data_IF_104683101302
#
_entry.id   IF_104683101302
#
_cell.length_a   1.000
_cell.length_b   1.000
_cell.length_c   1.000
_cell.angle_alpha   90.00
_cell.angle_beta   90.00
_cell.angle_gamma   90.00
#
_symmetry.space_group_name_H-M   'P 1'
#
loop_
_entity.id
_entity.type
_entity.pdbx_description
1 polymer ?
#
# COMPACT_ATOMS: atom_id res chain seq x y z
N UNK A 1 0.70 15.99 9.79
CA UNK A 1 1.06 14.12 9.20
C UNK A 1 2.23 13.83 9.44
N UNK A 2 2.74 12.96 9.87
CA UNK A 2 4.03 12.67 10.47
C UNK A 2 4.53 11.38 8.95
N UNK A 3 6.34 11.86 9.30
CA UNK A 3 6.90 11.39 7.97
C UNK A 3 6.71 9.65 7.85
N UNK A 4 6.41 9.60 6.98
CA UNK A 4 6.29 7.47 6.64
C UNK A 4 7.20 7.18 5.43
N UNK A 5 7.55 5.49 6.52
CA UNK A 5 8.56 5.17 5.21
C UNK A 5 7.99 4.29 4.82
N UNK A 6 7.83 3.94 2.94
CA UNK A 6 7.54 3.03 2.47
C UNK A 6 8.27 2.09 1.77
N UNK A 7 8.15 0.24 1.89
CA UNK A 7 9.11 -0.45 1.34
C UNK A 7 8.38 -1.04 -0.02
N UNK A 8 8.97 -1.22 -0.76
CA UNK A 8 8.58 -1.50 -2.28
C UNK A 8 8.99 -2.46 -2.28
N UNK A 9 8.21 -3.60 -3.06
CA UNK A 9 8.78 -4.98 -3.06
C UNK A 9 8.52 -4.92 -4.91
N UNK A 10 9.63 -4.89 -5.58
CA UNK A 10 9.18 -5.30 -6.97
C UNK A 10 10.32 -5.73 -7.22
N UNK A 11 10.39 -6.72 -8.59
CA UNK A 11 11.37 -7.45 -9.42
C UNK A 11 12.04 -6.90 -10.37
N UNK A 12 11.27 -5.34 -10.58
CA UNK A 12 11.95 -4.44 -11.31
C UNK A 12 12.03 -2.99 -10.74
N UNK A 13 12.43 -2.32 -11.18
CA UNK A 13 13.02 -0.66 -11.21
C UNK A 13 11.65 0.08 -11.54
N UNK A 14 10.67 -0.50 -12.38
CA UNK A 14 9.98 0.45 -13.29
C UNK A 14 9.01 0.67 -12.03
N UNK A 15 8.34 0.22 -11.33
CA UNK A 15 7.59 0.41 -10.23
C UNK A 15 7.56 1.71 -9.55
N UNK A 16 9.03 1.18 -9.19
CA UNK A 16 10.13 2.21 -8.15
C UNK A 16 10.51 3.81 -8.60
N UNK A 17 10.60 3.92 -10.35
CA UNK A 17 10.41 5.18 -10.61
C UNK A 17 9.48 5.99 -10.55
N UNK A 18 8.48 4.79 -11.09
CA UNK A 18 6.96 5.87 -10.78
C UNK A 18 6.67 6.53 -9.13
N UNK A 19 7.01 5.45 -8.61
CA UNK A 19 6.75 5.43 -6.46
C UNK A 19 7.41 6.74 -5.81
N UNK A 20 8.68 7.11 -6.76
CA UNK A 20 9.34 8.07 -6.28
C UNK A 20 9.13 9.59 -6.44
N UNK A 21 7.67 9.59 -7.45
CA UNK A 21 7.23 10.85 -7.65
C UNK A 21 5.60 10.82 -6.26
N UNK A 22 5.49 9.58 -5.74
CA UNK A 22 4.63 9.86 -4.45
C UNK A 22 5.44 10.83 -3.15
N UNK A 23 6.58 10.65 -3.18
CA UNK A 23 7.80 11.68 -2.25
C UNK A 23 7.46 13.46 -2.57
N UNK A 24 7.07 13.53 -3.60
CA UNK A 24 6.10 14.87 -3.88
C UNK A 24 5.09 15.47 -3.81
N UNK A 25 4.08 14.35 -3.48
CA UNK A 25 2.61 14.38 -2.94
C UNK A 25 2.31 13.56 -1.13
N UNK A 26 2.48 13.33 -0.90
CA UNK A 26 2.44 12.86 0.05
C UNK A 26 4.09 13.00 1.24
N UNK A 27 4.15 12.84 2.28
CA UNK A 27 5.39 12.70 3.09
C UNK A 27 5.59 11.32 3.76
N UNK A 28 6.48 10.59 2.61
CA UNK A 28 7.30 9.64 2.61
C UNK A 28 8.47 9.41 1.98
N UNK A 29 9.31 8.62 2.57
CA UNK A 29 10.08 7.80 1.66
C UNK A 29 10.30 6.73 1.06
N UNK A 30 10.49 6.10 0.04
CA UNK A 30 10.16 5.15 -0.59
C UNK A 30 11.49 4.14 -0.69
N UNK A 31 11.52 2.83 -0.21
CA UNK A 31 13.19 1.67 -0.49
C UNK A 31 12.83 0.75 -0.76
N UNK A 32 13.24 0.39 -2.10
CA UNK A 32 13.26 -0.90 -3.10
C UNK A 32 13.77 -2.09 -2.53
N UNK A 33 12.95 -2.89 -2.41
CA UNK A 33 14.02 -4.39 -2.34
C UNK A 33 13.31 -5.10 -3.31
N UNK A 34 14.29 -5.93 -3.97
CA UNK A 34 14.14 -7.08 -4.46
C UNK A 34 14.19 -8.56 -4.08
N UNK A 35 13.63 -9.61 -4.61
CA UNK A 35 13.75 -10.70 -4.06
C UNK A 35 15.55 -11.15 -3.26
N UNK A 36 16.64 -10.67 -4.13
CA UNK A 36 17.95 -10.85 -3.82
C UNK A 36 18.04 -10.32 -2.40
N UNK A 37 17.60 -9.15 -2.10
CA UNK A 37 18.00 -7.89 -1.74
C UNK A 37 16.78 -7.60 0.17
N UNK A 38 16.08 -8.51 -0.39
CA UNK A 38 15.04 -8.48 1.30
C UNK A 38 15.46 -9.10 2.18
N UNK A 39 16.32 -9.61 2.22
CA UNK A 39 17.00 -10.34 3.20
C UNK A 39 18.06 -9.35 4.19
N UNK A 40 18.16 -8.55 3.66
CA UNK A 40 18.87 -7.12 4.09
C UNK A 40 18.11 -6.18 5.20
N UNK A 41 16.60 -6.21 4.43
CA UNK A 41 15.30 -5.71 5.16
C UNK A 41 15.47 -5.70 6.37
N UNK A 42 15.16 -6.63 6.85
CA UNK A 42 15.56 -7.22 8.96
C UNK A 42 16.61 -6.52 9.35
N UNK A 43 17.31 -6.89 8.56
CA UNK A 43 18.42 -6.68 9.15
C UNK A 43 19.13 -4.93 9.08
N UNK A 44 18.64 -4.14 9.16
CA UNK A 44 18.64 -2.78 8.64
C UNK A 44 18.52 -1.72 9.88
N UNK A 45 17.45 -2.49 10.45
CA UNK A 45 17.38 -2.07 11.82
C UNK A 45 15.95 -0.92 11.48
N UNK A 46 15.40 -0.36 9.73
CA UNK A 46 15.02 0.30 9.59
C UNK A 46 13.24 -0.29 9.67
N UNK A 47 12.63 1.00 10.12
CA UNK A 47 10.96 0.51 10.42
C UNK A 47 10.23 0.88 9.46
N UNK A 48 9.14 -0.20 9.03
CA UNK A 48 8.40 0.68 7.41
C UNK A 48 6.94 0.54 7.76
N UNK A 49 5.88 1.20 7.50
CA UNK A 49 4.54 1.83 7.68
C UNK A 49 4.08 1.41 6.55
N UNK A 50 4.23 0.86 5.48
CA UNK A 50 3.45 0.24 4.29
C UNK A 50 4.33 -0.18 3.52
N UNK A 51 4.09 -1.30 2.99
CA UNK A 51 4.63 -2.53 2.38
C UNK A 51 3.83 -2.18 0.90
N UNK A 52 4.02 -2.19 -0.49
CA UNK A 52 3.95 -1.81 -1.46
C UNK A 52 4.51 -2.78 -2.38
N UNK A 53 3.59 -4.06 -2.85
CA UNK A 53 4.37 -5.38 -3.65
C UNK A 53 3.44 -5.07 -4.86
N UNK A 54 4.50 -5.41 -5.56
CA UNK A 54 4.43 -5.51 -7.20
C UNK A 54 4.00 -7.42 -7.20
N UNK A 55 3.06 -7.53 -7.53
CA UNK A 55 2.99 -9.21 -7.58
C UNK A 55 3.85 -9.83 -8.66
N UNK A 56 3.67 -8.99 -10.00
CA UNK A 56 4.79 -9.41 -11.25
C UNK A 56 5.93 -10.07 -11.02
N UNK A 57 5.88 -11.20 -11.23
CA UNK A 57 7.37 -11.82 -11.18
C UNK A 57 7.70 -12.15 -10.14
N UNK A 58 6.74 -12.37 -8.54
CA UNK A 58 7.49 -13.09 -7.59
C UNK A 58 7.00 -14.32 -7.29
N UNK A 59 7.97 -14.87 -6.65
CA UNK A 59 7.61 -16.34 -6.57
C UNK A 59 6.85 -16.44 -5.27
N UNK A 60 6.21 -16.93 -5.40
CA UNK A 60 5.03 -17.57 -3.85
C UNK A 60 5.81 -17.95 -2.43
N UNK A 61 6.72 -18.66 -2.86
CA UNK A 61 8.35 -18.64 -1.76
C UNK A 61 8.56 -17.28 -0.58
N UNK A 62 9.02 -16.25 -1.77
CA UNK A 62 8.78 -14.60 -1.65
C UNK A 62 7.88 -13.99 -1.27
N UNK A 63 6.78 -14.23 -1.18
CA UNK A 63 5.85 -13.61 -1.18
C UNK A 63 5.58 -14.02 0.36
N UNK A 64 5.54 -15.00 0.72
CA UNK A 64 5.72 -15.92 1.74
C UNK A 64 6.32 -15.09 3.07
N UNK A 65 7.33 -15.11 2.37
CA UNK A 65 8.65 -13.89 2.99
C UNK A 65 8.20 -13.04 3.75
N UNK A 66 7.64 -12.13 2.43
CA UNK A 66 7.38 -11.20 2.52
C UNK A 66 6.62 -10.63 3.68
N UNK A 67 4.94 -11.99 3.60
CA UNK A 67 4.30 -11.66 4.61
C UNK A 67 4.56 -12.05 6.12
N UNK A 68 5.15 -12.69 5.79
CA UNK A 68 5.63 -12.82 7.59
C UNK A 68 6.66 -11.88 7.91
N UNK A 69 7.40 -11.36 7.49
CA UNK A 69 7.95 -10.34 7.95
C UNK A 69 7.20 -9.02 7.92
N UNK A 70 6.18 -8.95 7.63
CA UNK A 70 5.43 -8.13 7.37
C UNK A 70 4.67 -8.18 8.94
N UNK A 71 4.01 -9.36 9.15
CA UNK A 71 3.32 -10.03 10.55
C UNK A 71 3.91 -9.58 11.92
N UNK A 72 5.39 -10.02 11.63
CA UNK A 72 6.36 -9.68 12.66
C UNK A 72 6.68 -8.65 13.14
N UNK A 73 6.70 -7.62 12.56
CA UNK A 73 6.77 -6.02 12.21
C UNK A 73 5.46 -5.00 12.83
N UNK A 74 4.73 -5.96 13.50
CA UNK A 74 3.32 -5.00 13.94
C UNK A 74 2.31 -5.11 12.68
N UNK A 75 2.04 -5.99 12.19
CA UNK A 75 1.20 -6.43 11.18
C UNK A 75 1.47 -5.27 9.99
N UNK A 76 2.07 -5.02 9.50
CA UNK A 76 2.35 -3.54 7.83
C UNK A 76 1.46 -3.55 7.08
N UNK A 77 0.47 -2.65 6.91
CA UNK A 77 -0.15 -2.43 6.13
C UNK A 77 0.58 -2.95 5.05
N UNK A 78 -0.18 -3.62 3.58
CA UNK A 78 0.06 -4.14 2.47
C UNK A 78 -0.53 -3.51 1.16
N UNK A 79 0.19 -2.94 0.32
CA UNK A 79 -0.82 -2.52 -0.90
C UNK A 79 -0.56 -3.70 -2.04
N UNK A 80 -0.97 -4.41 -2.51
CA UNK A 80 -0.53 -5.03 -3.43
C UNK A 80 -1.12 -4.83 -5.15
N UNK A 81 -0.08 -4.51 -5.58
CA UNK A 81 -0.17 -3.83 -7.08
C UNK A 81 -0.14 -5.22 -7.83
N UNK A 82 -1.22 -4.77 -8.64
CA UNK A 82 -1.80 -5.99 -9.74
C UNK A 82 -2.16 -5.83 -11.03
N UNK A 83 -1.58 -6.70 -12.52
CA UNK A 83 -2.58 -6.33 -13.57
C UNK A 83 -3.66 -6.79 -13.58
N UNK A 84 -4.38 -5.89 -14.48
CA UNK A 84 -6.01 -6.09 -15.08
C UNK A 84 -6.41 -7.90 -15.03
N UNK A 85 -5.61 -8.93 -15.87
CA UNK A 85 -5.60 -9.76 -15.54
C UNK A 85 -5.53 -11.12 -14.15
N UNK A 86 -4.63 -10.51 -13.61
CA UNK A 86 -4.73 -11.19 -12.25
C UNK A 86 -5.23 -10.84 -11.48
N UNK A 87 -6.30 -9.88 -11.37
CA UNK A 87 -7.21 -9.66 -9.87
C UNK A 87 -8.44 -10.44 -9.75
N UNK A 88 -9.06 -11.43 -10.88
CA UNK A 88 -9.57 -12.44 -10.26
C UNK A 88 -8.86 -13.41 -9.48
N UNK A 89 -7.81 -13.99 -9.74
CA UNK A 89 -7.07 -14.85 -8.84
C UNK A 89 -6.47 -13.99 -7.60
N UNK A 90 -6.64 -12.69 -7.19
CA UNK A 90 -6.05 -12.48 -6.21
C UNK A 90 -6.50 -12.34 -4.65
N UNK A 91 -5.74 -12.83 -3.79
CA UNK A 91 -6.01 -13.05 -2.46
C UNK A 91 -5.38 -11.99 -0.99
N UNK A 92 -6.29 -11.33 -0.69
CA UNK A 92 -5.38 -10.40 0.22
C UNK A 92 -5.41 -11.30 1.63
N UNK A 93 -4.18 -10.84 2.07
CA UNK A 93 -4.34 -11.84 3.73
C UNK A 93 -5.05 -11.29 4.48
N UNK A 94 -5.47 -12.05 5.61
CA UNK A 94 -6.42 -12.16 6.38
C UNK A 94 -6.07 -11.10 7.84
N UNK A 95 -5.17 -10.96 7.90
CA UNK A 95 -4.31 -10.27 8.98
C UNK A 95 -3.81 -8.56 8.52
N UNK A 96 -4.30 -7.77 9.02
CA UNK A 96 -3.70 -6.46 9.52
C UNK A 96 -4.68 -6.04 8.26
N UNK A 97 -4.25 -4.34 7.63
CA UNK A 97 -4.99 -3.70 6.67
C UNK A 97 -4.64 -3.90 5.49
N UNK A 98 -5.39 -4.48 4.49
CA UNK A 98 -4.27 -4.75 2.73
C UNK A 98 -5.07 -4.30 1.98
N UNK A 99 -5.34 -3.84 0.84
CA UNK A 99 -5.69 -3.32 -0.26
C UNK A 99 -5.04 -3.49 -1.57
N UNK A 100 -5.36 -3.29 -2.72
CA UNK A 100 -4.76 -3.85 -4.04
C UNK A 100 -5.24 -2.94 -4.68
N UNK A 101 -4.38 -2.21 -5.78
CA UNK A 101 -4.38 -0.88 -6.87
C UNK A 101 -4.43 -1.85 -8.30
N UNK A 102 -4.10 -1.07 -9.13
CA UNK A 102 -4.40 -1.85 -10.32
C UNK A 102 -2.65 -0.52 -11.00
N UNK A 103 -1.84 -1.93 -11.74
CA UNK A 103 -0.75 -1.33 -12.06
C UNK A 103 -0.55 -0.02 -13.50
N UNK A 104 -1.77 -0.05 -13.53
CA UNK A 104 -1.96 1.18 -14.59
C UNK A 104 -2.73 2.79 -14.10
N UNK A 105 -2.99 1.96 -12.34
CA UNK A 105 -3.92 3.43 -11.84
C UNK A 105 -2.77 4.82 -11.59
N UNK A 106 -3.58 5.57 -11.83
CA UNK A 106 -2.93 7.20 -11.63
C UNK A 106 -2.24 7.67 -10.27
N UNK A 107 -1.02 8.23 -10.39
CA UNK A 107 -0.43 8.78 -9.50
C UNK A 107 -1.55 8.98 -7.96
N UNK A 108 -1.85 9.98 -8.90
CA UNK A 108 -3.34 10.55 -7.67
C UNK A 108 -4.11 9.23 -6.95
N UNK A 109 -4.29 8.28 -7.28
CA UNK A 109 -4.92 6.71 -7.20
C UNK A 109 -4.10 6.10 -6.15
N UNK A 110 -3.04 6.01 -6.48
CA UNK A 110 -1.48 5.72 -5.53
C UNK A 110 -1.38 6.46 -4.43
N UNK A 111 -1.16 7.94 -4.40
CA UNK A 111 -1.42 8.62 -3.48
C UNK A 111 -2.73 8.55 -2.65
N UNK A 112 -3.80 8.48 -3.11
CA UNK A 112 -5.10 7.90 -2.26
C UNK A 112 -5.02 6.64 -1.46
N UNK A 113 -4.79 5.50 -2.05
CA UNK A 113 -4.67 4.24 -1.54
C UNK A 113 -3.79 4.44 -0.56
N UNK A 114 -2.15 4.96 -0.57
CA UNK A 114 -1.11 4.86 0.08
C UNK A 114 -1.40 5.52 1.39
N UNK A 115 -1.78 6.87 1.51
CA UNK A 115 -2.51 7.83 2.63
C UNK A 115 -3.65 7.39 2.93
N UNK A 116 -4.29 6.26 2.50
CA UNK A 116 -5.30 5.52 3.54
C UNK A 116 -4.78 4.63 4.83
N UNK A 117 -3.74 4.22 4.13
CA UNK A 117 -3.03 2.74 4.42
C UNK A 117 -2.11 3.62 5.86
N UNK A 118 -1.00 4.46 5.43
CA UNK A 118 -0.45 5.13 6.34
C UNK A 118 -0.83 6.23 7.24
N UNK A 119 -2.15 6.89 7.09
CA UNK A 119 -2.53 7.57 7.96
C UNK A 119 -4.60 7.40 7.87
N UNK A 120 -4.16 6.65 9.15
CA UNK A 120 -5.77 6.00 9.19
C UNK A 120 -6.66 7.12 10.16
N UNK A 121 -7.78 7.38 10.09
CA UNK A 121 -8.67 8.15 10.96
C UNK A 121 -8.83 7.13 11.75
N UNK A 122 -8.81 7.51 13.21
CA UNK A 122 -8.83 6.90 14.42
C UNK A 122 -9.76 7.68 15.45
N UNK A 123 -9.57 9.26 15.29
CA UNK A 123 -10.49 9.80 16.44
C UNK A 123 -11.51 9.52 16.22
N UNK A 124 -12.86 9.00 15.64
CA UNK A 124 -14.26 9.06 15.85
C UNK A 124 -15.02 8.60 14.62
N UNK A 125 -16.53 8.17 14.62
CA UNK A 125 -16.44 7.36 14.00
C UNK A 125 -16.64 7.96 12.29
N UNK A 126 -16.43 9.61 12.51
CA UNK A 126 -16.28 10.08 10.74
C UNK A 126 -14.80 9.67 10.71
N UNK A 127 -13.92 9.24 10.86
CA UNK A 127 -13.23 8.92 10.90
C UNK A 127 -12.78 7.69 9.61
N UNK A 128 -13.74 7.32 9.32
CA UNK A 128 -14.40 6.29 8.34
C UNK A 128 -14.56 7.33 7.25
N UNK A 129 -15.07 8.43 7.04
CA UNK A 129 -15.42 9.09 5.94
C UNK A 129 -13.91 10.26 5.60
N UNK A 130 -13.75 10.38 4.22
CA UNK A 130 -13.10 11.54 4.07
C UNK A 130 -13.37 12.17 3.17
N UNK A 131 -13.61 13.33 3.06
CA UNK A 131 -14.04 14.06 2.00
C UNK A 131 -13.59 15.40 1.42
N UNK A 132 -13.69 14.83 0.18
CA UNK A 132 -12.97 15.30 -0.93
C UNK A 132 -13.73 16.29 -2.05
N UNK A 133 -13.86 17.33 -2.25
CA UNK A 133 -15.14 18.41 -2.86
C UNK A 133 -16.58 17.99 -2.19
N UNK A 134 -17.53 17.66 -3.11
CA UNK A 134 -18.59 16.66 -2.68
C UNK A 134 -18.14 15.12 -2.80
N UNK A 135 -16.86 14.65 -2.63
CA UNK A 135 -17.11 12.88 -2.53
C UNK A 135 -16.97 12.09 -1.28
N UNK A 136 -17.60 11.83 -0.33
CA UNK A 136 -17.21 11.26 0.36
C UNK A 136 -16.78 9.63 0.46
N UNK A 137 -15.73 8.82 0.73
CA UNK A 137 -15.36 7.93 0.52
C UNK A 137 -14.82 6.98 2.23
N UNK A 138 -16.14 6.25 1.89
CA UNK A 138 -16.28 5.84 3.11
C UNK A 138 -15.15 4.29 3.61
N UNK A 139 -14.10 4.61 4.75
CA UNK A 139 -12.89 3.93 4.84
C UNK A 139 -13.09 2.50 5.37
N UNK A 140 -14.23 2.31 5.92
CA UNK A 140 -14.60 0.82 6.17
C UNK A 140 -15.08 -0.01 5.29
N UNK A 141 -16.02 0.57 4.57
CA UNK A 141 -16.51 -0.14 3.28
C UNK A 141 -16.60 0.22 2.40
N UNK A 142 -15.17 1.12 1.77
CA UNK A 142 -14.66 1.28 0.78
C UNK A 142 -15.40 2.41 -0.25
N UNK A 143 -17.14 2.64 0.31
CA UNK A 143 -17.99 3.06 -0.45
C UNK A 143 -18.00 4.69 -0.94
N UNK A 144 -18.26 4.89 -1.94
CA UNK A 144 -18.03 6.25 -2.82
C UNK A 144 -19.28 6.84 -2.27
N UNK A 145 -19.81 8.02 -1.74
CA UNK A 145 -20.96 8.79 -1.81
C UNK A 145 -21.01 10.44 -2.16
N UNK A 146 -21.98 10.59 -3.63
CA UNK A 146 -21.42 12.31 -3.86
C UNK A 146 -22.73 13.23 -3.26
N UNK A 147 -22.47 13.99 -3.07
CA UNK A 147 -23.42 14.89 -2.00
C UNK A 147 -24.64 14.22 -1.62
N UNK A 148 -23.87 13.25 -0.50
CA UNK A 148 -24.46 12.29 0.85
C UNK A 148 -25.11 11.31 0.19
N UNK A 149 -24.86 10.92 -0.80
CA UNK A 149 -25.98 9.97 -1.59
C UNK A 149 -24.89 8.67 -2.14
N UNK A 150 -25.65 7.90 -1.52
CA UNK A 150 -25.07 6.48 -2.09
C UNK A 150 -24.24 6.20 -3.67
#
# INVERSE_FOLDING_TARGET
MHHKNILLISATTRLYDRMRELTRVIDVSVALATETTFSQVPLSGRVFDLIIIDEKGLSSEFASAVERYAVQNNVIPRLFVCDLEAITGLVLPPQGRNDFILSTASLQEFSLRCSILLWPTTENTSRDLVVVDNIKINLATYQVYIDDAP
#
